data_IF_559888043977
#
_entry.id   IF_559888043977
#
_cell.length_a   1.000
_cell.length_b   1.000
_cell.length_c   1.000
_cell.angle_alpha   90.00
_cell.angle_beta   90.00
_cell.angle_gamma   90.00
#
_symmetry.space_group_name_H-M   'P 1'
#
loop_
_entity.id
_entity.type
_entity.pdbx_description
1 polymer ?
#
# COMPACT_ATOMS: atom_id res chain seq x y z
N UNK A 1 -10.72 -7.59 0.48
CA UNK A 1 -10.81 -8.43 -0.45
C UNK A 1 -11.81 -9.07 -0.01
N UNK A 2 -12.97 -8.37 1.51
CA UNK A 2 -13.96 -9.52 1.54
C UNK A 2 -14.12 -10.40 3.07
N UNK A 3 -12.70 -10.55 3.34
CA UNK A 3 -12.16 -11.16 4.90
C UNK A 3 -12.89 -10.33 5.96
N UNK A 4 -13.12 -10.96 7.13
CA UNK A 4 -13.92 -10.36 8.37
C UNK A 4 -12.49 -9.78 9.16
N UNK A 5 -11.35 -10.15 9.01
CA UNK A 5 -10.03 -9.45 9.63
C UNK A 5 -8.79 -10.30 9.24
N UNK A 6 -8.17 -9.43 8.90
CA UNK A 6 -6.63 -9.42 8.52
C UNK A 6 -5.72 -9.04 9.52
N UNK A 7 -5.12 -10.36 10.02
CA UNK A 7 -3.87 -10.58 11.49
C UNK A 7 -2.74 -10.84 10.73
N UNK A 8 -1.92 -9.59 11.49
CA UNK A 8 -0.56 -9.83 11.13
C UNK A 8 -0.32 -10.15 12.87
N UNK A 9 0.64 -11.14 13.68
CA UNK A 9 1.03 -11.47 14.81
C UNK A 9 1.99 -10.26 15.34
N UNK A 10 1.50 -10.09 16.64
CA UNK A 10 2.57 -8.95 17.52
C UNK A 10 4.68 -9.46 17.11
N UNK A 11 5.69 -8.82 16.78
CA UNK A 11 6.15 -9.30 16.28
C UNK A 11 7.71 -8.41 16.75
N UNK A 12 8.84 -8.62 16.58
CA UNK A 12 9.89 -7.23 16.67
C UNK A 12 9.50 -5.84 16.00
N UNK A 13 8.55 -6.98 14.65
CA UNK A 13 8.31 -4.86 13.85
C UNK A 13 7.15 -4.45 14.39
N UNK A 14 6.75 -4.83 14.91
CA UNK A 14 5.44 -3.94 16.57
C UNK A 14 6.10 -3.54 16.87
N UNK A 15 7.25 -3.96 17.76
CA UNK A 15 7.85 -3.53 18.60
C UNK A 15 8.30 -1.82 18.20
N UNK A 16 9.40 -2.36 17.24
CA UNK A 16 10.13 -1.26 16.12
C UNK A 16 9.25 0.01 15.76
N UNK A 17 7.89 -0.07 15.43
CA UNK A 17 6.74 0.77 14.98
C UNK A 17 6.79 1.52 16.53
N UNK A 18 6.10 0.58 17.44
CA UNK A 18 5.67 1.68 18.91
C UNK A 18 6.52 1.87 19.30
N UNK A 19 7.90 1.62 19.24
CA UNK A 19 9.44 2.48 19.86
C UNK A 19 9.01 3.46 18.82
N UNK A 20 9.40 4.03 17.86
CA UNK A 20 9.16 4.80 16.50
C UNK A 20 8.15 5.81 16.71
N UNK A 21 6.77 5.68 17.55
CA UNK A 21 5.97 6.27 18.29
C UNK A 21 6.05 6.88 19.13
N UNK A 22 7.37 6.81 20.39
CA UNK A 22 7.84 7.13 21.29
C UNK A 22 7.07 6.30 22.53
N UNK A 23 6.67 5.16 22.61
CA UNK A 23 6.71 4.19 23.62
C UNK A 23 7.93 3.72 24.15
N UNK A 24 7.51 4.08 25.76
CA UNK A 24 8.80 3.38 26.24
C UNK A 24 9.61 1.95 26.61
N UNK A 25 10.78 1.76 26.60
CA UNK A 25 11.25 0.53 26.98
C UNK A 25 10.50 -0.25 27.76
N UNK A 26 10.35 0.16 29.12
CA UNK A 26 9.24 -0.56 29.96
C UNK A 26 7.84 -0.89 29.20
N UNK A 27 6.88 0.17 28.80
CA UNK A 27 5.76 -0.37 28.17
C UNK A 27 6.36 -1.66 26.90
N UNK A 28 7.20 -1.70 25.81
CA UNK A 28 7.52 -2.62 24.84
C UNK A 28 8.12 -3.75 25.61
N UNK A 29 8.97 -3.71 26.61
CA UNK A 29 9.46 -5.25 27.52
C UNK A 29 7.95 -5.37 27.98
N UNK A 30 7.22 -5.33 28.40
CA UNK A 30 5.91 -5.37 29.21
C UNK A 30 4.63 -6.12 28.31
N UNK A 31 5.04 -5.61 26.66
CA UNK A 31 3.95 -6.40 25.85
C UNK A 31 4.55 -7.03 25.38
N UNK A 32 5.84 -7.53 24.93
CA UNK A 32 6.38 -8.37 24.59
C UNK A 32 6.53 -9.66 25.60
N UNK A 33 6.98 -9.86 26.63
CA UNK A 33 6.77 -10.48 27.77
C UNK A 33 5.60 -10.59 28.13
N UNK A 34 4.33 -10.08 27.53
CA UNK A 34 2.50 -10.80 27.70
C UNK A 34 2.60 -11.63 26.71
N UNK A 35 3.46 -10.79 25.17
CA UNK A 35 2.81 -11.87 24.10
C UNK A 35 3.71 -13.63 23.97
N UNK A 36 4.91 -12.81 24.83
CA UNK A 36 6.09 -14.31 24.99
C UNK A 36 5.39 -15.20 25.98
N UNK A 37 5.11 -14.95 26.81
CA UNK A 37 3.98 -15.81 27.73
C UNK A 37 3.35 -16.55 27.46
N UNK A 38 2.13 -16.33 26.51
CA UNK A 38 1.20 -17.16 25.81
C UNK A 38 1.53 -17.76 24.16
N UNK A 39 2.62 -17.76 24.19
CA UNK A 39 3.44 -17.93 23.09
C UNK A 39 2.83 -17.71 21.85
N UNK A 40 2.61 -16.21 21.64
CA UNK A 40 2.04 -15.53 20.56
C UNK A 40 2.75 -14.34 19.90
N UNK A 41 3.94 -14.24 20.49
CA UNK A 41 4.81 -13.19 20.02
C UNK A 41 5.57 -14.09 18.97
N UNK A 42 5.77 -13.06 18.19
CA UNK A 42 6.83 -13.60 16.65
C UNK A 42 5.77 -14.20 15.23
N UNK A 43 6.31 -14.36 14.27
CA UNK A 43 5.86 -15.19 12.93
C UNK A 43 5.70 -16.42 12.75
N UNK A 44 4.33 -16.86 13.01
CA UNK A 44 4.17 -18.21 12.98
C UNK A 44 5.05 -19.00 11.50
N UNK A 45 5.87 -20.30 11.43
CA UNK A 45 6.40 -20.85 10.64
C UNK A 45 5.58 -21.50 9.76
N UNK A 46 5.41 -21.87 8.42
CA UNK A 46 5.02 -22.61 8.05
C UNK A 46 4.73 -24.02 8.55
N UNK A 47 3.81 -24.24 9.08
CA UNK A 47 3.28 -25.70 9.60
C UNK A 47 2.90 -25.35 11.05
N UNK A 48 3.32 -24.24 11.53
CA UNK A 48 3.10 -23.95 13.39
C UNK A 48 1.31 -23.55 13.46
N UNK A 49 0.43 -23.50 12.07
CA UNK A 49 -0.51 -23.00 12.43
C UNK A 49 -1.29 -24.03 11.43
N UNK A 50 -2.42 -25.15 11.84
CA UNK A 50 -3.54 -25.88 10.68
C UNK A 50 -4.13 -24.69 9.98
N UNK A 51 -3.96 -23.86 9.34
CA UNK A 51 -5.09 -22.97 8.21
C UNK A 51 -5.51 -24.22 7.51
N UNK A 52 -6.65 -23.51 6.78
CA UNK A 52 -7.84 -24.40 6.40
C UNK A 52 -7.33 -24.45 4.69
N UNK A 53 -6.61 -22.39 4.56
CA UNK A 53 -6.24 -23.03 3.35
C UNK A 53 -5.03 -21.85 3.43
N UNK A 54 -3.74 -22.58 2.44
CA UNK A 54 -2.60 -21.57 2.61
C UNK A 54 -2.55 -20.84 1.46
N UNK A 55 -2.49 -19.81 0.82
CA UNK A 55 -2.06 -19.02 -0.31
C UNK A 55 -0.46 -18.87 -0.23
N UNK A 56 0.19 -18.76 -1.28
CA UNK A 56 1.30 -18.12 -1.51
C UNK A 56 1.45 -16.71 -2.78
N UNK A 57 2.15 -15.70 -2.02
CA UNK A 57 2.21 -14.43 -3.14
C UNK A 57 3.98 -14.17 -2.94
N UNK A 58 4.50 -14.53 -4.56
CA UNK A 58 5.98 -14.34 -4.84
C UNK A 58 5.91 -12.71 -4.33
N UNK A 59 6.69 -12.38 -3.78
CA UNK A 59 6.80 -10.90 -4.00
C UNK A 59 7.76 -10.03 -4.91
N UNK A 60 8.29 -10.85 -5.45
CA UNK A 60 9.23 -10.36 -6.62
C UNK A 60 8.30 -10.18 -7.93
N UNK A 61 7.40 -11.06 -8.29
CA UNK A 61 6.53 -10.96 -9.26
C UNK A 61 5.63 -9.50 -9.15
N UNK A 62 5.66 -8.50 -7.56
CA UNK A 62 4.66 -7.77 -7.48
C UNK A 62 5.50 -6.40 -8.41
N UNK A 63 4.76 -5.68 -9.21
CA UNK A 63 4.85 -4.88 -10.10
C UNK A 63 4.41 -3.33 -9.67
N UNK A 64 4.99 -2.29 -9.91
CA UNK A 64 4.20 -1.04 -10.21
C UNK A 64 2.83 -0.92 -10.37
N UNK A 65 1.48 -0.48 -9.88
CA UNK A 65 0.55 -0.90 -10.29
C UNK A 65 -0.84 0.12 -9.70
N UNK A 66 -1.59 0.37 -10.66
CA UNK A 66 -2.44 1.49 -10.37
C UNK A 66 -3.75 0.81 -10.13
N UNK A 67 -5.18 0.84 -9.43
CA UNK A 67 -6.70 -0.02 -9.45
C UNK A 67 -7.35 0.93 -9.83
N UNK A 68 -8.66 0.54 -11.09
CA UNK A 68 -9.68 1.10 -11.25
C UNK A 68 -9.82 0.84 -13.09
N UNK A 69 -10.75 1.43 -13.27
CA UNK A 69 -11.21 2.67 -12.96
C UNK A 69 -12.38 2.90 -12.22
N UNK A 70 -12.91 1.35 -12.42
CA UNK A 70 -14.76 1.49 -11.35
C UNK A 70 -14.69 0.74 -10.15
N UNK A 71 -13.28 -0.45 -9.68
CA UNK A 71 -13.07 -1.33 -8.88
C UNK A 71 -11.96 -1.34 -8.54
N UNK A 72 -11.51 -1.53 -6.48
CA UNK A 72 -10.43 -1.37 -6.32
C UNK A 72 -9.46 -2.44 -6.84
N UNK A 73 -10.44 -3.53 -6.85
CA UNK A 73 -9.90 -5.15 -7.36
C UNK A 73 -9.19 -4.76 -8.94
N UNK A 74 -9.39 -4.01 -9.75
CA UNK A 74 -9.21 -3.73 -11.11
C UNK A 74 -7.66 -3.44 -11.27
N UNK A 75 -7.24 -4.51 -11.28
CA UNK A 75 -5.35 -3.90 -11.20
C UNK A 75 -4.82 -4.08 -12.57
N UNK A 76 -4.49 -3.01 -12.48
CA UNK A 76 -3.64 -2.40 -13.96
C UNK A 76 -1.72 -2.01 -13.83
N UNK A 77 -1.44 -2.88 -14.42
CA UNK A 77 0.31 -2.32 -14.77
C UNK A 77 0.48 -1.28 -14.85
N UNK A 78 1.43 -0.37 -14.14
CA UNK A 78 1.89 0.99 -14.88
C UNK A 78 2.55 0.87 -16.25
N UNK A 79 3.09 -0.17 -16.35
CA UNK A 79 3.66 -0.59 -17.96
C UNK A 79 2.63 -0.89 -18.96
N UNK A 80 1.12 -1.10 -18.72
CA UNK A 80 0.43 -1.23 -19.73
C UNK A 80 -0.89 -0.33 -19.70
N UNK A 81 -0.93 0.54 -18.42
CA UNK A 81 -1.72 1.87 -18.56
C UNK A 81 -2.36 2.40 -19.48
N UNK A 82 -1.17 3.08 -19.95
CA UNK A 82 -1.68 3.83 -21.36
C UNK A 82 -2.70 3.16 -21.94
N UNK A 83 -2.09 2.06 -22.74
CA UNK A 83 -3.24 1.00 -24.01
C UNK A 83 -4.53 0.58 -22.86
N UNK A 84 -4.51 0.34 -21.50
CA UNK A 84 -5.68 -0.17 -20.80
C UNK A 84 -6.57 1.16 -20.79
N UNK A 85 -6.27 2.06 -20.46
CA UNK A 85 -7.28 3.26 -20.39
C UNK A 85 -7.49 3.47 -21.68
N UNK A 86 -6.48 3.79 -23.09
CA UNK A 86 -7.35 3.90 -24.39
C UNK A 86 -8.43 3.44 -24.86
N UNK A 87 -8.14 1.24 -24.72
CA UNK A 87 -9.48 0.70 -24.52
C UNK A 87 -10.54 0.70 -23.49
N UNK A 88 -10.70 1.37 -22.64
CA UNK A 88 -12.00 1.40 -22.04
C UNK A 88 -12.31 3.15 -22.53
N UNK A 89 -11.84 3.84 -22.98
CA UNK A 89 -12.27 5.45 -23.20
C UNK A 89 -13.41 4.89 -24.83
N UNK A 90 -14.47 5.53 -24.69
CA UNK A 90 -15.09 5.77 -25.92
C UNK A 90 -14.88 6.48 -26.72
N UNK A 91 -14.67 6.08 -28.36
CA UNK A 91 -14.27 6.38 -29.45
C UNK A 91 -14.97 7.77 -29.51
N UNK A 92 -16.30 8.12 -29.49
CA UNK A 92 -16.78 9.45 -29.74
C UNK A 92 -16.96 9.97 -28.66
N UNK A 93 -16.27 10.49 -28.01
CA UNK A 93 -15.77 11.67 -27.46
C UNK A 93 -15.37 12.56 -27.89
N UNK A 94 -16.36 13.95 -27.96
CA UNK A 94 -16.06 15.39 -28.69
C UNK A 94 -15.71 15.55 -27.88
N UNK A 95 -14.03 16.29 -28.53
CA UNK A 95 -12.79 17.05 -27.50
C UNK A 95 -13.57 18.03 -27.68
N UNK A 96 -14.28 18.81 -26.12
CA UNK A 96 -14.53 20.20 -25.86
C UNK A 96 -13.79 21.02 -25.05
N UNK A 97 -12.93 21.78 -25.82
CA UNK A 97 -12.26 22.37 -24.98
C UNK A 97 -10.51 22.01 -24.81
N UNK A 98 -9.98 22.52 -24.14
CA UNK A 98 -8.42 22.18 -23.78
C UNK A 98 -8.14 21.16 -22.94
N UNK A 99 -9.19 20.07 -22.56
CA UNK A 99 -8.97 18.88 -22.11
C UNK A 99 -9.41 18.08 -23.05
N UNK A 100 -8.80 16.65 -22.33
CA UNK A 100 -8.56 15.41 -23.70
C UNK A 100 -9.09 14.07 -22.67
N UNK A 101 -9.38 13.18 -23.22
CA UNK A 101 -9.77 12.46 -22.37
C UNK A 101 -9.12 11.71 -22.13
N UNK A 102 -8.86 10.58 -20.60
CA UNK A 102 -8.19 10.66 -19.91
C UNK A 102 -6.63 11.37 -19.22
N UNK A 103 -6.78 12.92 -19.25
CA UNK A 103 -6.48 14.37 -18.32
C UNK A 103 -6.60 13.76 -17.34
N UNK A 104 -6.09 14.26 -16.31
CA UNK A 104 -5.57 13.97 -14.67
C UNK A 104 -6.84 15.23 -14.34
N UNK A 105 -8.03 15.41 -13.62
CA UNK A 105 -8.67 16.49 -13.36
C UNK A 105 -8.21 16.51 -11.66
N UNK A 106 -8.00 15.74 -11.10
CA UNK A 106 -8.01 15.37 -9.86
C UNK A 106 -6.31 14.60 -9.34
N UNK A 107 -5.89 14.75 -8.70
CA UNK A 107 -4.55 14.30 -8.34
C UNK A 107 -4.56 14.62 -6.83
N UNK A 108 -4.67 13.50 -5.78
CA UNK A 108 -4.80 13.72 -4.23
C UNK A 108 -4.28 12.71 -3.84
N UNK A 109 -3.52 13.29 -2.53
CA UNK A 109 -3.11 12.26 -1.88
C UNK A 109 -3.63 12.20 -0.43
N UNK A 110 -4.10 10.99 -0.10
CA UNK A 110 -5.65 10.99 0.91
C UNK A 110 -5.70 9.61 1.27
N UNK A 111 -6.61 9.26 1.97
CA UNK A 111 -6.46 8.49 3.05
C UNK A 111 -5.99 7.45 3.62
N UNK A 112 -6.13 7.19 4.72
CA UNK A 112 -4.96 6.60 6.05
C UNK A 112 -4.48 5.13 5.38
N UNK A 113 -4.87 4.66 4.33
CA UNK A 113 -4.09 3.73 4.02
C UNK A 113 -2.26 4.17 3.42
N UNK A 114 -2.43 4.99 2.67
CA UNK A 114 -1.26 5.20 2.12
C UNK A 114 -0.73 6.19 3.03
N UNK A 115 -1.44 7.53 3.83
CA UNK A 115 -0.97 8.60 4.77
C UNK A 115 0.03 8.51 6.12
N UNK A 116 -0.66 7.06 6.82
CA UNK A 116 -0.11 6.59 7.42
C UNK A 116 1.23 5.76 7.95
N UNK A 117 1.45 5.64 6.45
CA UNK A 117 2.84 5.26 5.90
C UNK A 117 3.87 6.40 5.34
N UNK A 118 4.64 6.74 6.72
CA UNK A 118 5.28 7.58 6.59
C UNK A 118 6.63 7.77 5.39
N UNK A 119 7.08 6.41 5.03
CA UNK A 119 7.92 6.34 3.99
C UNK A 119 7.31 6.56 2.61
N UNK A 120 6.27 5.79 2.17
CA UNK A 120 5.76 6.92 1.11
C UNK A 120 5.49 8.23 1.18
N UNK A 121 5.23 9.20 1.83
CA UNK A 121 4.84 10.31 2.49
C UNK A 121 6.22 11.26 2.12
N UNK A 122 7.26 10.23 2.70
CA UNK A 122 8.78 11.34 2.30
C UNK A 122 9.40 10.72 0.72
N UNK A 123 8.90 9.38 0.44
CA UNK A 123 8.71 9.12 -1.09
C UNK A 123 8.18 10.16 -2.20
N UNK A 124 6.78 10.47 -2.03
CA UNK A 124 6.61 11.67 -2.39
C UNK A 124 7.01 12.92 -2.64
N UNK A 125 7.04 13.24 -1.41
CA UNK A 125 7.79 14.91 -1.24
C UNK A 125 9.50 14.71 -1.70
N UNK A 126 9.95 13.57 -1.71
CA UNK A 126 11.41 13.26 -2.41
C UNK A 126 11.76 13.38 -3.50
N UNK A 127 10.18 12.86 -4.66
CA UNK A 127 9.78 13.05 -5.76
C UNK A 127 9.35 14.55 -6.16
N UNK A 128 8.79 15.02 -5.57
CA UNK A 128 8.41 16.52 -5.89
C UNK A 128 9.47 17.31 -6.11
N UNK A 129 9.86 16.80 -4.63
CA UNK A 129 11.80 17.70 -4.73
C UNK A 129 12.58 17.92 -6.01
N UNK A 130 12.70 16.62 -6.32
CA UNK A 130 13.45 16.59 -7.76
C UNK A 130 12.84 17.08 -8.53
N UNK A 131 11.24 16.99 -9.07
CA UNK A 131 10.37 17.08 -10.12
C UNK A 131 10.60 18.68 -10.40
N UNK A 132 10.79 19.19 -9.44
CA UNK A 132 11.21 20.87 -9.39
C UNK A 132 12.48 21.41 -9.52
N UNK A 133 13.49 20.26 -8.68
CA UNK A 133 14.77 20.74 -9.41
C UNK A 133 15.16 20.61 -10.69
N UNK A 134 14.04 19.66 -11.74
CA UNK A 134 14.11 19.52 -12.92
C UNK A 134 13.15 20.31 -14.09
N UNK A 135 12.48 21.52 -13.37
CA UNK A 135 11.97 22.58 -13.32
C UNK A 135 9.87 22.11 -14.40
N UNK A 136 9.90 20.91 -13.36
CA UNK A 136 8.36 20.37 -13.70
C UNK A 136 7.52 21.25 -12.38
N UNK A 137 6.37 21.47 -12.62
CA UNK A 137 5.23 22.27 -11.83
C UNK A 137 3.69 21.50 -11.93
#
# INVERSE_FOLDING_TARGET
YGATVAFFTVDEKTLDFLNSVGRSDVELAALKGYFEAQRMFGIPTRGDIDYTDTLTIDLSAVVPSVAGPSRPQDRIALSTLKSKVREMLPSTAREAGKLSHGDIVLAAITSCTNTSNSNLMLAAGILAKKAVAHGLK
#
